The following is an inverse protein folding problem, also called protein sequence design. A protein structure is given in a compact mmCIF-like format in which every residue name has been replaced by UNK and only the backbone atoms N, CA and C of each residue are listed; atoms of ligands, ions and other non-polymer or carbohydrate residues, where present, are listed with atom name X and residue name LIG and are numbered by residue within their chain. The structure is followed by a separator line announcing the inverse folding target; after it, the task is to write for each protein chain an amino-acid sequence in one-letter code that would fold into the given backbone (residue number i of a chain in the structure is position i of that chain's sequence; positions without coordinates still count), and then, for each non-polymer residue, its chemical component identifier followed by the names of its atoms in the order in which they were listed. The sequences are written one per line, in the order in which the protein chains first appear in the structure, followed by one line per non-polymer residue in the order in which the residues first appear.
data_IF_341780683094
#
_entry.id   IF_341780683094
#
_cell.length_a   1.000
_cell.length_b   1.000
_cell.length_c   1.000
_cell.angle_alpha   90.00
_cell.angle_beta   90.00
_cell.angle_gamma   90.00
#
_symmetry.space_group_name_H-M   'P 1'
#
loop_
_entity.id
_entity.type
_entity.pdbx_description
1 polymer ?
#
# COMPACT_ATOMS: atom_id res chain seq x y z
N UNK A 1 -40.15 -7.40 -12.73
CA UNK A 1 -38.83 -6.85 -13.15
C UNK A 1 -38.05 -6.43 -11.54
N UNK A 2 -36.70 -7.04 -11.78
CA UNK A 2 -35.83 -7.20 -10.40
C UNK A 2 -34.94 -5.62 -10.89
N UNK A 3 -34.43 -5.26 -9.61
CA UNK A 3 -33.68 -3.82 -9.29
C UNK A 3 -32.48 -3.92 -10.38
N UNK A 4 -31.86 -2.88 -10.92
CA UNK A 4 -30.56 -2.74 -11.55
C UNK A 4 -29.47 -2.89 -9.95
N UNK A 5 -28.81 -3.99 -10.08
CA UNK A 5 -28.10 -3.95 -9.18
C UNK A 5 -26.98 -3.13 -8.87
N UNK A 6 -26.62 -2.54 -7.61
CA UNK A 6 -25.53 -1.56 -7.33
C UNK A 6 -24.06 -2.85 -7.53
N UNK A 7 -23.97 -2.21 -9.01
CA UNK A 7 -22.56 -2.80 -9.26
C UNK A 7 -21.52 -1.30 -8.74
N UNK A 8 -21.43 -1.29 -7.48
CA UNK A 8 -20.15 -0.72 -7.22
C UNK A 8 -19.23 -1.13 -7.88
N UNK A 9 -18.29 -0.57 -9.11
CA UNK A 9 -17.17 -1.12 -9.79
C UNK A 9 -16.19 -0.89 -9.19
N UNK A 10 -15.89 -0.65 -7.87
CA UNK A 10 -14.37 -0.73 -7.17
C UNK A 10 -14.03 -2.20 -7.43
N UNK A 11 -13.25 -1.58 -8.41
CA UNK A 11 -12.33 -2.88 -9.32
C UNK A 11 -11.78 -3.64 -8.18
N UNK A 12 -11.93 -4.67 -8.11
CA UNK A 12 -10.54 -5.86 -7.34
C UNK A 12 -9.40 -5.27 -8.60
N UNK A 13 -9.03 -4.60 -8.67
CA UNK A 13 -7.91 -4.21 -9.58
C UNK A 13 -6.63 -4.77 -8.92
N UNK A 14 -6.62 -6.58 -9.80
CA UNK A 14 -5.77 -7.08 -8.94
C UNK A 14 -4.58 -6.37 -9.23
N UNK A 15 -3.83 -5.95 -8.13
CA UNK A 15 -2.55 -5.70 -8.11
C UNK A 15 -1.80 -6.80 -8.14
N UNK A 16 -1.39 -6.60 -9.77
CA UNK A 16 0.13 -7.89 -9.64
C UNK A 16 1.22 -7.85 -8.77
N UNK A 17 1.58 -6.63 -8.70
CA UNK A 17 2.52 -6.57 -7.66
C UNK A 17 2.71 -5.21 -6.58
N UNK A 18 3.25 -5.40 -5.29
CA UNK A 18 3.43 -4.57 -4.41
C UNK A 18 4.87 -4.35 -4.17
N UNK A 19 5.26 -2.72 -3.82
CA UNK A 19 6.54 -2.59 -3.66
C UNK A 19 6.36 -1.53 -2.22
N UNK A 20 6.93 -2.24 -1.33
CA UNK A 20 6.45 -1.15 0.15
C UNK A 20 8.33 -0.85 -0.23
N UNK A 21 8.84 0.80 -0.07
CA UNK A 21 9.58 1.62 0.65
C UNK A 21 9.36 2.04 1.91
N UNK A 22 9.97 1.84 2.81
CA UNK A 22 9.48 2.12 4.03
C UNK A 22 10.39 3.33 5.14
N UNK A 23 11.53 3.60 4.02
CA UNK A 23 12.11 4.81 3.91
C UNK A 23 13.26 4.45 5.27
N UNK A 24 13.31 3.67 5.87
CA UNK A 24 14.90 3.09 6.65
C UNK A 24 15.19 2.17 5.94
N UNK A 25 15.50 2.39 4.50
CA UNK A 25 16.18 1.58 3.54
C UNK A 25 15.80 0.17 3.67
N UNK A 26 15.06 0.01 4.35
CA UNK A 26 14.45 -1.77 3.56
C UNK A 26 12.92 -1.44 2.65
N UNK A 27 13.08 -2.27 2.18
CA UNK A 27 11.76 -2.36 1.14
C UNK A 27 11.12 -3.80 1.01
N UNK A 28 10.01 -4.00 0.69
CA UNK A 28 9.10 -4.95 0.43
C UNK A 28 8.51 -5.07 -0.57
N UNK A 29 7.66 -6.89 -0.89
CA UNK A 29 7.35 -6.89 -2.34
C UNK A 29 5.99 -7.55 -1.82
N UNK A 30 5.87 -7.69 -0.33
CA UNK A 30 4.69 -8.97 -0.25
C UNK A 30 3.63 -7.81 0.36
N UNK A 31 2.17 -8.33 -0.50
CA UNK A 31 1.00 -7.35 -0.33
C UNK A 31 0.48 -6.77 1.12
N UNK A 32 1.05 -7.86 2.25
CA UNK A 32 1.00 -7.19 3.50
C UNK A 32 2.39 -7.31 4.52
N UNK A 33 3.08 -6.76 4.20
CA UNK A 33 4.52 -6.89 5.12
C UNK A 33 4.27 -6.34 6.75
N UNK A 34 4.83 -6.69 7.63
CA UNK A 34 5.16 -6.44 8.88
C UNK A 34 6.35 -5.48 9.03
N UNK A 35 6.77 -4.16 9.03
CA UNK A 35 8.22 -4.16 9.45
C UNK A 35 8.27 -3.35 10.94
N UNK A 36 9.17 -3.60 11.66
CA UNK A 36 9.49 -2.78 12.82
C UNK A 36 10.44 -2.10 12.81
N UNK A 37 10.10 -1.11 13.23
CA UNK A 37 11.09 0.31 13.34
C UNK A 37 12.04 0.02 14.63
N UNK A 38 13.02 -0.23 14.37
CA UNK A 38 14.16 -0.24 15.91
C UNK A 38 14.23 1.09 16.51
N UNK A 39 14.10 2.61 15.62
CA UNK A 39 14.49 3.62 16.07
C UNK A 39 12.81 4.28 16.20
N UNK A 40 12.69 5.25 16.83
CA UNK A 40 11.60 6.25 16.72
C UNK A 40 12.06 7.37 15.85
N UNK A 41 11.30 7.57 14.66
CA UNK A 41 11.25 8.73 13.95
C UNK A 41 10.50 8.83 13.08
N UNK A 42 10.76 10.07 12.35
CA UNK A 42 9.08 10.23 10.78
C UNK A 42 9.97 9.36 9.70
N UNK A 43 9.30 8.02 9.71
CA UNK A 43 9.33 7.42 8.34
C UNK A 43 8.21 7.51 7.35
N UNK A 44 8.98 8.27 5.96
CA UNK A 44 7.92 8.29 4.40
C UNK A 44 7.80 6.49 3.98
N UNK A 45 6.72 5.88 3.99
CA UNK A 45 6.22 5.13 3.92
C UNK A 45 5.79 4.87 2.40
N UNK A 46 6.16 4.49 0.88
CA UNK A 46 5.65 4.71 -0.14
C UNK A 46 5.25 3.15 -0.33
N UNK A 47 4.45 3.16 -0.80
CA UNK A 47 3.41 1.82 -1.44
C UNK A 47 3.12 2.17 -2.70
N UNK A 48 3.91 1.15 -3.88
CA UNK A 48 4.25 1.50 -5.45
C UNK A 48 3.37 -0.18 -5.47
N UNK A 49 2.13 0.45 -6.34
CA UNK A 49 1.01 -0.68 -6.24
C UNK A 49 1.18 -0.55 -7.97
N UNK A 50 1.36 -2.40 -8.44
CA UNK A 50 1.24 -2.28 -10.12
C UNK A 50 -0.11 -3.28 -10.51
N UNK A 51 -0.67 -2.77 -11.20
CA UNK A 51 -1.79 -3.80 -11.70
C UNK A 51 -1.66 -3.84 -12.93
N UNK A 52 -2.51 -4.68 -13.95
CA UNK A 52 -3.02 -4.87 -15.23
C UNK A 52 -3.46 -3.97 -15.55
N UNK A 53 -4.20 -2.80 -15.33
CA UNK A 53 -4.94 -1.46 -15.74
C UNK A 53 -3.97 -0.14 -15.31
N UNK A 54 -2.85 -0.11 -14.88
CA UNK A 54 -1.99 0.73 -14.35
C UNK A 54 -1.47 0.86 -13.11
N UNK A 55 -0.41 1.54 -12.72
CA UNK A 55 0.09 1.81 -11.66
C UNK A 55 -0.56 2.68 -10.94
N UNK A 56 -0.55 2.28 -9.97
CA UNK A 56 -0.70 3.49 -8.33
C UNK A 56 0.12 3.96 -7.55
N UNK A 57 0.79 4.40 -7.68
CA UNK A 57 1.45 4.77 -5.81
C UNK A 57 0.83 5.82 -5.14
N UNK A 58 1.20 5.30 -3.88
CA UNK A 58 0.56 5.84 -2.91
C UNK A 58 2.15 6.34 -1.85
N UNK A 59 2.25 7.57 -1.09
CA UNK A 59 3.19 7.88 0.02
C UNK A 59 1.90 8.17 0.59
N UNK A 60 2.64 7.58 2.55
CA UNK A 60 1.83 7.78 3.67
C UNK A 60 3.15 7.91 4.38
N UNK A 61 3.15 9.32 4.71
CA UNK A 61 4.06 9.62 6.17
C UNK A 61 3.21 8.71 7.75
N UNK A 62 4.49 8.39 7.97
CA UNK A 62 4.56 7.13 9.25
C UNK A 62 5.29 8.02 10.43
N UNK A 63 4.29 8.73 11.42
CA UNK A 63 5.27 8.95 12.92
C UNK A 63 5.31 7.77 13.67
N UNK A 64 6.63 7.09 13.94
CA UNK A 64 7.04 6.64 14.85
C UNK A 64 7.13 6.77 15.89
N UNK A 65 6.86 7.30 16.79
CA UNK A 65 6.64 7.53 18.24
C UNK A 65 6.89 6.46 19.15
N UNK A 66 7.99 6.25 19.52
CA UNK A 66 7.72 5.13 20.70
C UNK A 66 7.37 6.06 21.59
N UNK A 67 6.21 4.94 22.39
CA UNK A 67 5.62 5.56 23.64
C UNK A 67 6.68 4.59 24.89
#
# INVERSE_FOLDING_TARGET
PPLPGQGDGLSHGGISTWRWDFGDGKTSNEQHPVHVYEKPGEYVVVLEVEGPKGSSKRAKVWDVSLK
#
